data_IF_837323636505
#
_entry.id   IF_837323636505
#
_cell.length_a   1.000
_cell.length_b   1.000
_cell.length_c   1.000
_cell.angle_alpha   90.00
_cell.angle_beta   90.00
_cell.angle_gamma   90.00
#
_symmetry.space_group_name_H-M   'P 1'
#
loop_
_entity.id
_entity.type
_entity.pdbx_description
1 polymer ?
#
# COMPACT_ATOMS: atom_id res chain seq x y z
N UNK A 1 37.31 14.60 -14.77
CA UNK A 1 37.57 14.20 -13.22
C UNK A 1 36.22 14.10 -12.49
N UNK A 2 34.98 15.11 -12.29
CA UNK A 2 34.12 14.98 -12.15
C UNK A 2 33.56 13.59 -11.91
N UNK A 3 33.25 12.64 -13.18
CA UNK A 3 32.51 11.96 -13.34
C UNK A 3 33.24 10.53 -12.67
N UNK A 4 34.76 11.12 -12.63
CA UNK A 4 35.44 9.35 -11.81
C UNK A 4 35.17 9.45 -10.32
N UNK A 5 34.82 11.18 -9.91
CA UNK A 5 34.74 10.58 -8.51
C UNK A 5 33.12 10.62 -7.92
N UNK A 6 32.12 10.73 -9.20
CA UNK A 6 30.96 9.79 -8.70
C UNK A 6 30.81 8.29 -9.33
N UNK A 7 32.15 7.68 -9.31
CA UNK A 7 32.46 6.56 -9.74
C UNK A 7 32.28 6.16 -11.03
N UNK A 8 32.32 6.99 -12.59
CA UNK A 8 32.45 6.38 -13.31
C UNK A 8 33.60 5.75 -14.05
N UNK A 9 33.50 4.38 -14.41
CA UNK A 9 34.82 4.10 -14.74
C UNK A 9 33.97 3.47 -15.95
N UNK A 10 35.26 3.54 -17.30
CA UNK A 10 34.74 3.14 -18.96
C UNK A 10 34.84 1.81 -19.00
N UNK A 11 33.79 1.11 -19.17
CA UNK A 11 33.50 -0.49 -19.96
C UNK A 11 33.43 -0.31 -21.06
N UNK A 12 34.58 -1.22 -21.41
CA UNK A 12 35.04 -1.73 -23.28
C UNK A 12 33.97 -3.09 -23.27
N UNK A 13 33.00 -2.97 -23.91
CA UNK A 13 31.83 -3.90 -24.59
C UNK A 13 32.79 -4.64 -25.46
N UNK A 14 33.73 -5.77 -25.28
CA UNK A 14 34.38 -6.00 -26.35
C UNK A 14 34.74 -5.39 -27.93
N UNK A 15 35.66 -6.42 -28.44
CA UNK A 15 35.91 -5.75 -29.39
C UNK A 15 35.81 -4.85 -30.27
N UNK A 16 34.73 -4.81 -30.69
CA UNK A 16 33.66 -4.21 -31.59
C UNK A 16 32.47 -3.40 -31.57
N UNK A 17 32.64 -2.68 -30.59
CA UNK A 17 31.31 -1.65 -30.28
C UNK A 17 32.36 -0.07 -30.14
N UNK A 18 32.09 0.46 -31.23
CA UNK A 18 32.65 1.94 -31.34
C UNK A 18 32.37 2.38 -29.91
N UNK A 19 31.60 2.43 -29.19
CA UNK A 19 30.61 3.37 -28.00
C UNK A 19 31.56 2.88 -26.32
N UNK A 20 32.17 3.67 -26.28
CA UNK A 20 32.60 3.48 -24.79
C UNK A 20 31.43 3.55 -23.40
N UNK A 21 31.38 2.42 -23.00
CA UNK A 21 30.01 2.74 -21.98
C UNK A 21 30.95 3.07 -20.72
N UNK A 22 30.46 4.50 -20.41
CA UNK A 22 30.64 4.76 -19.07
C UNK A 22 29.79 3.82 -18.02
N UNK A 23 30.28 2.75 -17.20
CA UNK A 23 29.59 2.63 -15.91
C UNK A 23 29.94 3.13 -14.62
N UNK A 24 29.31 3.82 -13.88
CA UNK A 24 29.48 4.55 -12.84
C UNK A 24 28.81 3.38 -11.72
N UNK A 25 29.95 3.23 -10.62
CA UNK A 25 29.67 3.17 -9.27
C UNK A 25 28.71 3.51 -8.64
N UNK A 26 27.55 2.98 -8.82
CA UNK A 26 25.98 3.22 -8.28
C UNK A 26 26.34 3.02 -7.17
N UNK A 27 24.98 4.20 -6.00
CA UNK A 27 25.64 4.91 -5.06
C UNK A 27 26.24 4.97 -3.79
N UNK A 28 26.90 5.05 -3.89
CA UNK A 28 27.84 5.03 -2.37
C UNK A 28 28.42 6.42 -2.35
N UNK A 29 27.91 7.34 -2.83
CA UNK A 29 28.19 8.84 -3.16
C UNK A 29 27.55 9.29 -1.82
N UNK A 30 28.37 10.43 -1.37
CA UNK A 30 27.56 11.01 0.42
C UNK A 30 26.97 12.13 -0.47
N UNK A 31 25.91 12.99 0.27
CA UNK A 31 25.40 13.80 -0.04
C UNK A 31 26.15 14.66 -0.09
N UNK A 32 27.24 15.19 0.64
CA UNK A 32 28.28 16.52 0.00
C UNK A 32 28.65 16.44 -0.72
N UNK A 33 28.82 15.06 -1.80
CA UNK A 33 28.85 15.58 -3.53
C UNK A 33 28.21 15.71 -4.47
N UNK A 34 27.07 15.35 -4.00
CA UNK A 34 25.46 15.93 -4.21
C UNK A 34 25.65 17.30 -4.22
N UNK A 35 25.62 17.91 -3.58
CA UNK A 35 25.55 19.19 -3.00
C UNK A 35 26.54 20.05 -3.48
N UNK A 36 27.80 19.99 -3.59
CA UNK A 36 29.00 19.87 -4.71
C UNK A 36 28.65 19.95 -5.67
N UNK A 37 28.70 19.07 -6.72
CA UNK A 37 28.04 18.76 -8.17
C UNK A 37 26.91 19.81 -8.26
N UNK A 38 25.84 19.61 -7.71
CA UNK A 38 24.54 20.66 -7.94
C UNK A 38 24.62 22.30 -7.94
N UNK A 39 25.53 22.52 -7.35
CA UNK A 39 26.32 24.15 -7.22
C UNK A 39 26.96 24.39 -8.36
N UNK A 40 27.95 23.35 -8.26
CA UNK A 40 29.29 23.97 -9.25
C UNK A 40 29.08 23.54 -11.43
N UNK A 41 28.05 22.29 -11.25
CA UNK A 41 27.71 21.81 -12.22
C UNK A 41 26.14 21.71 -12.36
N UNK A 42 25.24 22.72 -12.24
CA UNK A 42 23.98 22.20 -12.46
C UNK A 42 23.00 22.10 -13.52
N UNK A 43 24.15 22.51 -14.72
CA UNK A 43 23.93 22.13 -16.18
C UNK A 43 23.95 20.76 -16.60
N UNK A 44 24.69 19.84 -15.85
CA UNK A 44 24.57 18.25 -15.75
C UNK A 44 23.37 17.58 -15.14
N UNK A 45 22.45 18.25 -14.24
CA UNK A 45 21.49 17.88 -13.27
C UNK A 45 20.36 16.90 -14.33
N UNK A 46 19.77 17.50 -15.31
CA UNK A 46 18.98 17.04 -16.25
C UNK A 46 19.77 15.04 -16.82
N UNK A 47 21.22 15.32 -17.17
CA UNK A 47 21.79 14.02 -17.49
C UNK A 47 22.06 13.22 -16.38
N UNK A 48 21.78 13.78 -14.99
CA UNK A 48 22.24 12.46 -14.31
C UNK A 48 21.06 11.83 -13.80
N UNK A 49 19.40 12.75 -14.29
CA UNK A 49 18.53 12.05 -13.43
C UNK A 49 18.45 11.22 -14.72
N UNK A 50 18.56 11.67 -16.19
CA UNK A 50 18.86 10.26 -17.21
C UNK A 50 19.66 9.13 -17.07
N UNK A 51 20.46 9.64 -16.23
CA UNK A 51 21.43 8.77 -15.87
C UNK A 51 20.56 7.44 -14.86
N UNK A 52 20.41 8.46 -13.60
CA UNK A 52 19.73 7.59 -12.67
C UNK A 52 18.43 6.54 -12.83
N UNK A 53 17.88 7.09 -14.20
CA UNK A 53 16.56 5.97 -14.86
C UNK A 53 17.42 4.88 -15.26
N UNK A 54 18.54 4.80 -15.17
CA UNK A 54 18.62 3.64 -16.23
C UNK A 54 19.71 1.92 -15.04
N UNK A 55 18.67 2.32 -13.83
CA UNK A 55 19.75 1.69 -12.86
C UNK A 55 19.26 0.08 -13.19
N UNK A 56 18.94 -0.66 -13.53
CA UNK A 56 18.54 -2.19 -13.88
C UNK A 56 17.61 -2.57 -12.99
N UNK A 57 17.21 -3.15 -12.58
CA UNK A 57 16.04 -3.97 -11.64
C UNK A 57 16.49 -4.56 -10.26
N UNK A 58 17.54 -4.30 -9.99
CA UNK A 58 18.16 -4.81 -8.54
C UNK A 58 17.24 -3.78 -7.45
N UNK A 59 16.62 -4.00 -6.90
CA UNK A 59 15.83 -2.89 -5.75
C UNK A 59 16.68 -2.23 -5.35
N UNK A 60 17.63 -2.55 -4.49
CA UNK A 60 19.30 -2.49 -3.82
C UNK A 60 19.90 -0.86 -4.62
N UNK A 61 19.73 -1.18 -6.23
CA UNK A 61 20.75 0.05 -7.11
C UNK A 61 19.41 0.72 -7.17
N UNK A 62 17.68 0.34 -7.33
CA UNK A 62 16.79 1.07 -7.67
C UNK A 62 16.70 2.47 -6.43
N UNK A 63 16.66 1.80 -4.94
CA UNK A 63 16.53 2.48 -3.30
C UNK A 63 17.69 3.83 -3.47
N UNK A 64 18.96 3.06 -3.91
CA UNK A 64 20.12 3.86 -3.78
C UNK A 64 20.31 5.19 -4.92
N UNK A 65 19.51 5.02 -6.46
CA UNK A 65 18.94 5.93 -7.13
C UNK A 65 18.29 7.05 -6.85
N UNK A 66 17.25 6.47 -6.66
CA UNK A 66 16.15 7.43 -6.23
C UNK A 66 16.69 8.18 -4.50
N UNK A 67 17.45 7.72 -3.61
CA UNK A 67 18.06 8.23 -3.11
C UNK A 67 18.86 9.44 -3.10
N UNK A 68 19.98 9.02 -4.08
CA UNK A 68 20.74 10.22 -5.17
C UNK A 68 20.08 11.32 -5.78
N UNK A 69 19.12 11.20 -6.57
CA UNK A 69 17.94 12.19 -6.90
C UNK A 69 16.87 12.53 -5.61
N UNK A 70 16.52 12.32 -4.69
CA UNK A 70 16.06 13.12 -3.36
C UNK A 70 17.76 13.94 -2.94
N UNK A 71 18.75 13.73 -2.75
CA UNK A 71 19.63 14.75 -2.47
C UNK A 71 20.28 15.66 -3.59
N UNK A 72 19.91 15.21 -4.69
CA UNK A 72 19.80 16.72 -5.37
C UNK A 72 18.94 17.33 -5.25
N UNK A 73 17.61 16.66 -4.99
CA UNK A 73 16.31 17.70 -4.78
C UNK A 73 16.79 18.55 -3.61
N UNK A 74 17.35 17.88 -2.54
CA UNK A 74 17.47 18.75 -1.48
C UNK A 74 19.08 20.06 -1.58
N UNK A 75 19.53 19.22 -2.50
CA UNK A 75 20.91 20.60 -2.80
C UNK A 75 20.23 21.31 -3.55
N UNK A 76 19.20 21.20 -4.47
CA UNK A 76 18.78 21.98 -5.04
C UNK A 76 17.52 23.21 -4.73
N UNK A 77 17.66 22.67 -3.67
CA UNK A 77 16.06 23.20 -2.68
C UNK A 77 14.57 22.54 -3.64
N UNK A 78 14.37 21.96 -4.27
CA UNK A 78 13.39 21.29 -4.88
C UNK A 78 13.78 21.46 -6.61
N UNK A 79 14.48 22.35 -6.97
CA UNK A 79 14.51 22.28 -8.62
C UNK A 79 14.51 21.16 -9.15
N UNK A 80 16.04 20.52 -9.17
CA UNK A 80 15.81 18.83 -9.63
C UNK A 80 14.86 18.17 -10.05
N UNK A 81 14.03 18.66 -9.37
CA UNK A 81 12.31 17.35 -9.26
C UNK A 81 11.46 18.18 -10.78
N UNK A 82 12.25 19.17 -11.59
CA UNK A 82 11.32 19.63 -12.44
C UNK A 82 11.88 18.42 -13.65
N UNK A 83 13.18 17.63 -13.34
CA UNK A 83 13.38 16.76 -14.57
C UNK A 83 13.24 15.21 -14.15
N UNK A 84 11.92 15.11 -12.91
CA UNK A 84 11.50 13.67 -12.27
C UNK A 84 10.34 13.30 -13.19
N UNK A 85 9.60 13.93 -13.90
CA UNK A 85 8.86 13.48 -14.90
C UNK A 85 9.39 12.74 -15.73
N UNK A 86 10.49 13.36 -16.34
CA UNK A 86 10.83 12.78 -17.79
C UNK A 86 11.87 11.47 -17.04
N UNK A 87 12.42 11.34 -15.95
CA UNK A 87 13.03 10.12 -15.46
C UNK A 87 11.85 9.19 -15.38
N UNK A 88 10.79 9.29 -14.59
CA UNK A 88 9.71 8.70 -14.28
C UNK A 88 8.81 7.79 -15.42
N UNK A 89 8.96 8.35 -16.53
CA UNK A 89 8.57 8.36 -17.97
C UNK A 89 9.76 7.32 -18.90
N UNK A 90 10.80 7.51 -18.46
CA UNK A 90 11.57 6.94 -19.13
C UNK A 90 11.17 5.45 -19.81
N UNK A 91 11.30 4.72 -20.61
CA UNK A 91 11.27 3.14 -21.04
C UNK A 91 12.15 2.66 -20.32
N UNK A 92 11.79 2.24 -19.05
CA UNK A 92 12.79 1.45 -18.02
C UNK A 92 11.92 1.15 -16.69
N UNK A 93 11.81 -0.27 -16.89
CA UNK A 93 10.74 -1.16 -15.90
C UNK A 93 10.94 -0.47 -14.38
N UNK A 94 12.04 0.25 -13.99
CA UNK A 94 12.58 0.54 -12.29
C UNK A 94 12.70 2.15 -12.27
N UNK A 95 12.22 2.92 -13.53
CA UNK A 95 12.64 4.56 -13.41
C UNK A 95 11.40 5.26 -12.50
N UNK A 96 10.08 4.61 -12.65
CA UNK A 96 8.96 4.92 -11.58
C UNK A 96 9.20 4.78 -10.36
N UNK A 97 9.89 3.62 -10.11
CA UNK A 97 10.21 3.20 -9.22
C UNK A 97 11.51 4.34 -8.06
N UNK A 98 12.64 4.19 -9.07
CA UNK A 98 13.58 5.53 -8.80
C UNK A 98 12.90 6.70 -8.27
N UNK A 99 11.95 7.07 -9.34
CA UNK A 99 10.68 8.71 -8.79
C UNK A 99 10.01 8.24 -7.70
N UNK A 100 9.44 7.22 -6.99
CA UNK A 100 8.95 7.37 -6.21
C UNK A 100 9.66 7.33 -5.11
N UNK A 101 11.11 6.57 -4.93
CA UNK A 101 12.11 7.07 -3.81
C UNK A 101 12.21 7.99 -3.54
N UNK A 102 12.81 8.87 -5.04
CA UNK A 102 13.16 10.40 -4.75
C UNK A 102 11.75 11.04 -4.52
N UNK A 103 11.12 11.04 -4.48
CA UNK A 103 9.69 11.39 -4.17
C UNK A 103 9.02 11.24 -2.72
N UNK A 104 9.55 10.25 -2.49
CA UNK A 104 9.30 9.74 -0.59
C UNK A 104 10.31 10.76 0.58
N UNK A 105 11.69 10.39 0.20
CA UNK A 105 12.45 10.48 0.95
C UNK A 105 12.50 12.23 0.20
N UNK A 106 12.16 12.76 -0.57
CA UNK A 106 12.16 14.03 -0.53
C UNK A 106 11.13 15.04 -0.07
N UNK A 107 9.99 14.48 0.48
CA UNK A 107 9.28 15.12 0.84
C UNK A 107 9.39 14.81 2.44
N UNK A 108 10.39 14.32 3.06
CA UNK A 108 10.37 14.56 4.47
C UNK A 108 11.44 15.55 4.63
N UNK A 109 12.08 16.53 3.44
CA UNK A 109 12.92 17.38 3.86
C UNK A 109 12.66 18.61 3.57
N UNK A 110 12.73 19.76 5.03
CA UNK A 110 12.13 20.77 4.34
C UNK A 110 12.56 21.75 3.54
N UNK A 111 13.94 21.27 2.65
CA UNK A 111 13.97 21.80 1.70
C UNK A 111 13.22 21.69 0.15
N UNK A 112 12.66 20.52 0.35
CA UNK A 112 12.68 19.75 -1.07
C UNK A 112 11.03 19.56 -0.54
N UNK A 113 10.44 19.38 0.67
CA UNK A 113 8.91 19.14 1.02
C UNK A 113 7.85 19.63 -0.03
N UNK A 114 7.83 20.82 -0.32
CA UNK A 114 6.81 21.49 -1.20
C UNK A 114 6.87 21.06 -2.53
N UNK A 115 7.89 21.33 -2.60
CA UNK A 115 7.83 20.57 -4.40
C UNK A 115 7.54 19.31 -4.64
N UNK A 116 7.96 18.36 -3.40
CA UNK A 116 7.90 17.16 -3.52
C UNK A 116 6.26 16.59 -3.13
N UNK A 117 5.71 17.65 -2.60
CA UNK A 117 4.21 16.93 -2.19
C UNK A 117 3.38 17.53 -3.19
N UNK A 118 3.49 19.11 -3.94
CA UNK A 118 2.87 19.11 -5.09
C UNK A 118 2.98 18.55 -6.30
N UNK A 119 4.58 17.51 -6.73
CA UNK A 119 4.63 17.02 -7.75
C UNK A 119 3.30 15.39 -7.35
N UNK A 120 3.40 14.87 -5.70
CA UNK A 120 2.36 13.97 -5.61
C UNK A 120 1.29 14.11 -5.75
N UNK A 121 0.66 15.00 -5.71
CA UNK A 121 -0.65 15.94 -5.48
C UNK A 121 -0.94 15.75 -7.01
N UNK A 122 -0.21 15.98 -8.06
CA UNK A 122 -0.26 16.78 -9.38
C UNK A 122 -0.19 15.09 -9.88
N UNK A 123 0.79 14.25 -9.89
CA UNK A 123 0.75 12.71 -10.10
C UNK A 123 -0.20 11.78 -10.16
N UNK A 124 -1.13 12.15 -8.62
CA UNK A 124 -1.86 10.98 -8.00
C UNK A 124 -3.35 11.37 -8.96
N UNK A 125 -3.30 12.46 -9.97
CA UNK A 125 -4.47 12.52 -10.99
C UNK A 125 -4.30 12.27 -12.61
N UNK A 126 -2.54 12.33 -12.73
CA UNK A 126 -2.36 11.86 -14.26
C UNK A 126 -2.92 10.59 -14.93
N UNK A 127 -2.51 11.01 -16.00
CA UNK A 127 -3.43 9.82 -17.07
C UNK A 127 -2.29 9.18 -16.98
N UNK A 128 -0.78 9.25 -17.43
CA UNK A 128 0.28 8.38 -17.46
C UNK A 128 0.13 7.10 -15.94
N UNK A 129 0.05 6.34 -16.18
CA UNK A 129 0.04 4.97 -15.33
C UNK A 129 1.85 5.22 -14.34
N UNK A 130 2.82 5.26 -15.32
CA UNK A 130 3.66 5.44 -14.91
C UNK A 130 4.17 6.53 -13.55
N UNK A 131 3.44 7.47 -14.09
CA UNK A 131 3.09 8.85 -13.03
C UNK A 131 2.48 8.19 -11.29
N UNK A 132 1.21 7.80 -11.70
CA UNK A 132 0.55 7.01 -10.46
C UNK A 132 1.00 6.32 -9.83
N UNK A 133 2.08 5.21 -10.48
CA UNK A 133 2.43 4.19 -10.34
C UNK A 133 3.72 4.17 -9.24
N UNK A 134 4.35 5.93 -9.61
CA UNK A 134 5.52 6.28 -8.48
C UNK A 134 4.85 6.73 -7.71
N UNK A 135 3.77 7.57 -7.57
CA UNK A 135 3.10 8.02 -6.30
C UNK A 135 2.35 6.91 -5.53
N UNK A 136 2.10 5.93 -5.90
CA UNK A 136 1.52 4.80 -4.99
C UNK A 136 2.84 4.16 -4.60
N UNK A 137 4.26 3.86 -5.63
CA UNK A 137 5.04 3.68 -4.25
C UNK A 137 5.97 4.51 -3.77
N UNK A 138 5.31 5.64 -3.65
CA UNK A 138 6.44 6.73 -3.01
C UNK A 138 5.37 6.28 -1.43
N UNK A 139 4.10 6.22 -1.55
CA UNK A 139 3.16 5.78 0.04
C UNK A 139 3.63 4.38 0.67
N UNK A 140 4.62 3.74 -0.04
CA UNK A 140 4.85 2.86 1.13
C UNK A 140 5.62 3.01 2.27
N UNK A 141 5.11 2.70 3.15
CA UNK A 141 5.73 3.34 4.76
C UNK A 141 7.82 3.33 4.67
N UNK A 142 8.37 2.56 4.35
CA UNK A 142 9.74 2.31 4.08
C UNK A 142 10.64 2.90 3.06
N UNK A 143 9.25 4.16 1.85
CA UNK A 143 10.61 4.17 1.20
C UNK A 143 10.41 6.06 1.37
N UNK A 144 11.10 6.08 2.33
CA UNK A 144 11.25 7.61 2.76
C UNK A 144 10.33 8.16 3.60
N UNK A 145 9.02 7.58 4.04
CA UNK A 145 8.43 7.79 5.02
C UNK A 145 7.66 9.06 5.05
N UNK A 146 6.44 8.91 4.19
CA UNK A 146 5.45 9.69 3.76
C UNK A 146 4.61 9.95 5.36
N UNK A 147 4.05 10.76 5.72
CA UNK A 147 2.72 11.02 6.64
C UNK A 147 2.24 10.41 6.37
N UNK A 148 1.54 9.34 7.61
CA UNK A 148 0.13 8.18 7.67
C UNK A 148 -0.93 9.12 6.00
N UNK A 149 -1.22 10.08 7.03
CA UNK A 149 -2.50 10.79 6.50
C UNK A 149 -2.08 11.47 5.12
N UNK A 150 -1.28 11.30 4.78
CA UNK A 150 -0.35 12.10 3.34
C UNK A 150 -0.97 11.07 2.35
N UNK A 151 -0.42 9.75 2.92
CA UNK A 151 0.16 8.72 1.76
C UNK A 151 -1.67 8.31 1.86
N UNK A 152 -2.50 8.27 3.15
CA UNK A 152 -3.59 7.52 2.21
C UNK A 152 -4.74 8.65 1.67
N UNK A 153 -4.50 9.69 1.95
CA UNK A 153 -5.23 11.04 0.39
C UNK A 153 -4.57 10.73 -0.50
N UNK A 154 -3.55 10.08 -0.97
CA UNK A 154 -2.76 10.00 -2.22
C UNK A 154 -3.08 8.93 -2.68
N UNK A 155 -3.46 8.00 -1.99
CA UNK A 155 -3.90 6.13 -2.14
C UNK A 155 -5.31 7.11 -2.55
N UNK A 156 -6.30 7.40 -1.63
CA UNK A 156 -7.79 7.73 -2.13
C UNK A 156 -7.62 8.03 -3.70
N UNK A 157 -6.94 9.43 -4.00
CA UNK A 157 -6.93 10.26 -4.87
C UNK A 157 -6.32 9.18 -6.71
N UNK A 158 -5.90 7.87 -6.41
CA UNK A 158 -5.05 7.29 -7.19
C UNK A 158 -6.27 6.28 -7.61
N UNK A 159 -7.42 6.38 -6.48
CA UNK A 159 -8.33 5.21 -6.66
C UNK A 159 -9.79 6.00 -7.37
N UNK A 160 -9.84 7.04 -6.96
CA UNK A 160 -10.96 8.15 -7.77
C UNK A 160 -11.06 8.48 -8.93
N UNK A 161 -9.42 8.66 -9.71
CA UNK A 161 -9.41 8.72 -10.72
C UNK A 161 -8.26 7.34 -12.07
N UNK A 162 -8.95 6.25 -11.80
CA UNK A 162 -8.89 5.23 -12.76
C UNK A 162 -9.26 5.66 -14.32
N UNK A 163 -7.80 5.57 -15.40
CA UNK A 163 -8.27 5.89 -16.76
C UNK A 163 -9.23 4.08 -17.52
N UNK A 164 -9.42 2.91 -16.80
CA UNK A 164 -9.90 2.13 -17.35
C UNK A 164 -9.10 1.45 -18.33
N UNK A 165 -7.74 2.12 -18.30
CA UNK A 165 -6.66 0.66 -18.73
C UNK A 165 -5.91 -0.34 -17.93
N UNK A 166 -4.96 -1.15 -18.80
CA UNK A 166 -4.26 -1.98 -17.94
C UNK A 166 -2.91 -1.77 -16.81
N UNK A 167 -2.58 -0.57 -17.10
CA UNK A 167 -2.06 0.43 -15.98
C UNK A 167 -2.46 0.42 -14.82
N UNK A 168 -3.93 0.55 -15.13
CA UNK A 168 -4.65 0.90 -13.39
C UNK A 168 -4.86 -0.19 -12.87
N UNK A 169 -4.68 -1.38 -13.19
CA UNK A 169 -4.59 -2.70 -12.45
C UNK A 169 -3.56 -2.48 -11.91
N UNK A 170 -2.21 -2.60 -12.37
CA UNK A 170 -0.93 -2.38 -11.24
C UNK A 170 -0.90 -1.52 -10.39
N UNK A 171 -1.45 0.09 -10.90
CA UNK A 171 -1.49 0.68 -9.80
C UNK A 171 -2.15 0.54 -8.58
N UNK A 172 -3.36 0.21 -8.29
CA UNK A 172 -5.03 -0.87 -7.64
C UNK A 172 -4.00 -1.71 -7.04
N UNK A 173 -3.18 -2.39 -7.42
CA UNK A 173 -2.38 -3.72 -6.77
C UNK A 173 -0.99 -3.33 -5.90
N UNK A 174 -0.74 -2.00 -6.40
CA UNK A 174 0.47 -1.72 -5.62
C UNK A 174 -0.28 -0.87 -4.41
N UNK A 175 -1.13 -0.22 -4.80
CA UNK A 175 -2.17 0.37 -3.65
C UNK A 175 -2.72 -0.55 -2.62
N UNK A 176 -3.03 -1.23 -3.08
CA UNK A 176 -3.69 -3.00 -1.67
C UNK A 176 -2.31 -2.99 -1.15
N UNK A 177 -1.16 -3.11 -1.79
CA UNK A 177 0.06 -3.64 -1.00
C UNK A 177 0.69 -2.55 0.31
N UNK A 178 0.57 -1.25 -0.10
CA UNK A 178 0.60 0.19 0.19
C UNK A 178 0.21 -0.06 1.74
N UNK A 179 -1.73 -0.15 1.33
CA UNK A 179 -2.28 -0.31 2.60
C UNK A 179 -2.47 -1.46 3.57
N UNK A 180 -2.14 -2.69 3.10
CA UNK A 180 -1.69 -3.86 3.88
C UNK A 180 -0.34 -4.10 4.71
N UNK A 181 0.67 -2.66 4.14
CA UNK A 181 1.99 -2.60 4.14
C UNK A 181 1.79 -1.64 5.86
N UNK A 182 1.41 -0.45 5.51
CA UNK A 182 0.95 0.77 6.67
C UNK A 182 0.24 0.28 7.90
N UNK A 183 -0.70 -1.08 7.35
CA UNK A 183 -1.66 -2.17 8.81
C UNK A 183 -0.09 -2.47 9.47
N UNK A 184 0.81 -3.42 8.47
CA UNK A 184 1.30 -4.48 9.41
C UNK A 184 2.30 -3.57 9.98
N UNK A 185 3.35 -2.54 9.29
CA UNK A 185 4.68 -1.71 10.38
C UNK A 185 3.60 -0.74 10.81
N UNK A 186 2.58 -0.08 10.67
CA UNK A 186 2.31 0.72 11.33
C UNK A 186 2.12 1.22 13.20
N UNK A 187 2.26 1.99 13.58
CA UNK A 187 2.21 2.41 15.06
C UNK A 187 0.54 1.93 15.38
N UNK A 188 -0.06 1.76 16.34
CA UNK A 188 -1.75 1.74 17.07
C UNK A 188 -2.66 2.72 16.14
N UNK A 189 -1.89 4.03 16.21
CA UNK A 189 -2.52 5.38 15.46
C UNK A 189 -2.25 5.11 14.17
N UNK A 190 -1.32 4.89 13.44
CA UNK A 190 -1.57 4.25 12.53
C UNK A 190 -2.42 3.26 11.45
N UNK A 191 -2.22 2.52 12.26
CA UNK A 191 -3.39 0.97 12.03
C UNK A 191 -5.02 1.58 11.76
N UNK A 192 -5.03 2.62 13.19
CA UNK A 192 -6.59 2.72 13.62
C UNK A 192 -6.84 3.79 12.19
N UNK A 193 -6.23 4.70 11.80
CA UNK A 193 -6.03 5.60 10.72
C UNK A 193 -6.54 4.88 9.60
N UNK A 194 -5.48 3.77 9.15
CA UNK A 194 -6.13 3.23 7.86
C UNK A 194 -7.47 2.40 7.92
N UNK A 195 -7.45 1.82 8.76
CA UNK A 195 -9.28 1.10 9.06
C UNK A 195 -10.02 2.12 9.01
N UNK A 196 -9.81 3.01 9.61
CA UNK A 196 -11.14 4.16 9.79
C UNK A 196 -11.22 4.73 8.00
N UNK A 197 -10.47 5.07 7.68
CA UNK A 197 -10.51 5.24 6.32
C UNK A 197 -10.94 4.60 5.29
N UNK A 198 -10.40 3.21 5.62
CA UNK A 198 -11.04 2.28 4.90
C UNK A 198 -12.88 1.96 5.28
N UNK A 199 -12.89 2.25 5.97
CA UNK A 199 -14.61 2.08 6.46
C UNK A 199 -15.16 2.88 5.64
N UNK A 200 -14.53 4.27 5.73
CA UNK A 200 -15.48 5.45 5.00
C UNK A 200 -15.31 5.01 3.12
N UNK A 201 -14.38 4.43 2.81
CA UNK A 201 -14.12 3.58 1.62
C UNK A 201 -15.30 2.34 1.00
N UNK A 202 -16.15 1.98 2.40
CA UNK A 202 -16.88 0.71 1.90
C UNK A 202 -18.13 1.59 1.42
N UNK A 203 -18.64 3.26 1.96
CA UNK A 203 -19.61 3.84 1.80
C UNK A 203 -19.81 3.90 0.38
N UNK A 204 -18.35 4.14 -0.33
CA UNK A 204 -18.47 4.73 -1.65
C UNK A 204 -18.24 3.51 -2.66
N UNK A 205 -19.37 3.57 -3.92
CA UNK A 205 -19.40 3.15 -5.25
C UNK A 205 -18.20 3.00 -5.74
N UNK A 206 -17.91 1.64 -6.43
CA UNK A 206 -16.80 1.66 -7.18
C UNK A 206 -15.81 1.24 -6.47
N UNK A 207 -14.56 1.79 -7.05
CA UNK A 207 -13.60 1.48 -6.92
C UNK A 207 -12.66 1.09 -5.76
N UNK A 208 -12.74 1.92 -4.68
CA UNK A 208 -12.47 2.68 -2.94
C UNK A 208 -13.00 1.44 -2.59
N UNK A 209 -14.48 1.34 -3.17
CA UNK A 209 -15.47 -0.12 -1.96
C UNK A 209 -14.71 -1.64 -2.29
N UNK A 210 -14.41 -1.83 -3.45
CA UNK A 210 -14.11 -3.01 -4.00
C UNK A 210 -12.21 -2.96 -3.20
N UNK A 211 -11.26 -1.97 -3.49
CA UNK A 211 -9.91 -2.50 -2.99
C UNK A 211 -10.46 -2.37 -1.96
N UNK A 212 -11.01 -1.87 -0.99
CA UNK A 212 -11.28 -2.07 0.42
C UNK A 212 -11.44 -3.61 1.54
N UNK A 213 -12.66 -3.75 0.23
CA UNK A 213 -12.87 -5.63 0.42
C UNK A 213 -11.55 -6.69 -0.10
N UNK A 214 -11.48 -6.21 -0.82
CA UNK A 214 -9.93 -7.03 -1.72
C UNK A 214 -8.40 -7.13 -1.05
N UNK A 215 -8.26 -5.58 0.33
CA UNK A 215 -7.10 -5.59 0.75
C UNK A 215 -7.65 -6.04 2.73
N UNK A 216 -8.70 -5.77 2.97
CA UNK A 216 -9.20 -6.22 4.21
C UNK A 216 -8.64 -7.55 4.61
N UNK A 217 -9.20 -8.55 3.75
CA UNK A 217 -8.30 -9.67 4.27
C UNK A 217 -7.14 -10.12 4.34
N UNK A 218 -5.97 -9.40 3.37
CA UNK A 218 -5.03 -9.68 4.23
C UNK A 218 -4.64 -9.25 5.44
N UNK A 219 -5.44 -8.20 5.81
CA UNK A 219 -5.24 -7.19 6.74
C UNK A 219 -5.29 -7.97 8.39
N UNK A 220 -6.59 -7.96 8.27
CA UNK A 220 -7.45 -9.76 9.22
C UNK A 220 -6.30 -10.86 9.49
N UNK A 221 -6.00 -11.32 8.03
CA UNK A 221 -4.44 -12.40 8.47
C UNK A 221 -3.09 -11.77 9.22
N UNK A 222 -2.84 -10.37 8.63
CA UNK A 222 -1.08 -10.05 9.20
C UNK A 222 -1.27 -10.37 10.82
N UNK A 223 -1.83 -9.85 11.96
CA UNK A 223 -1.33 -9.99 12.94
C UNK A 223 -2.86 -9.92 13.96
N UNK A 224 -2.92 -11.48 14.23
CA UNK A 224 -4.32 -11.75 14.79
C UNK A 224 -4.25 -11.64 16.34
N UNK A 225 -2.69 -11.60 16.57
CA UNK A 225 -2.56 -11.34 18.51
C UNK A 225 -3.29 -9.78 18.87
N UNK A 226 -2.76 -8.63 17.34
CA UNK A 226 -3.14 -7.45 17.36
C UNK A 226 -4.62 -7.73 17.71
N UNK A 227 -5.74 -8.07 16.55
CA UNK A 227 -7.10 -7.98 16.28
C UNK A 227 -7.59 -8.62 17.40
N UNK A 228 -7.12 -9.86 18.26
CA UNK A 228 -7.25 -10.60 19.54
C UNK A 228 -7.41 -9.67 20.63
N UNK A 229 -6.35 -8.82 20.60
CA UNK A 229 -6.28 -7.80 22.08
C UNK A 229 -7.18 -6.69 22.01
N UNK A 230 -7.59 -6.25 20.43
CA UNK A 230 -8.41 -4.95 19.96
C UNK A 230 -9.85 -4.88 19.81
N UNK A 231 -10.25 -5.82 19.44
CA UNK A 231 -11.63 -6.11 19.42
C UNK A 231 -12.33 -6.81 20.42
N UNK A 232 -12.14 -6.92 21.61
CA UNK A 232 -12.96 -6.85 22.60
C UNK A 232 -12.44 -6.13 23.36
N UNK A 233 -11.96 -4.79 23.47
CA UNK A 233 -11.63 -3.63 24.09
C UNK A 233 -11.88 -2.52 23.99
N UNK A 234 -12.28 -2.15 22.62
CA UNK A 234 -12.39 -1.22 22.27
C UNK A 234 -13.84 -1.27 20.79
N UNK A 235 -14.94 -0.43 21.10
CA UNK A 235 -15.85 -0.33 20.43
C UNK A 235 -15.92 0.01 18.90
N UNK A 236 -15.13 1.32 19.03
CA UNK A 236 -14.60 1.81 17.66
C UNK A 236 -14.08 0.80 16.51
N UNK A 237 -13.39 -0.18 17.34
CA UNK A 237 -12.39 -1.19 16.40
C UNK A 237 -13.14 -2.13 15.89
N UNK A 238 -14.09 -2.71 16.86
CA UNK A 238 -15.33 -3.74 16.93
C UNK A 238 -16.11 -3.44 15.65
N UNK A 239 -16.91 -1.67 15.49
CA UNK A 239 -17.29 -1.80 15.00
C UNK A 239 -17.01 -1.53 13.24
N UNK A 240 -15.49 -0.92 13.35
CA UNK A 240 -14.88 -0.93 11.98
C UNK A 240 -14.56 -2.46 11.08
N UNK A 241 -14.27 -3.19 12.24
CA UNK A 241 -13.83 -4.30 11.80
C UNK A 241 -14.56 -5.21 10.95
N UNK A 242 -16.08 -4.91 12.15
CA UNK A 242 -17.70 -5.63 11.63
C UNK A 242 -17.79 -5.18 10.36
N UNK A 243 -17.74 -3.72 10.14
CA UNK A 243 -17.95 -3.23 8.62
C UNK A 243 -17.31 -3.57 7.48
N UNK A 244 -16.07 -4.04 7.92
CA UNK A 244 -14.62 -4.33 6.64
C UNK A 244 -15.30 -5.68 6.60
N UNK A 245 -15.13 -6.31 7.31
CA UNK A 245 -15.40 -7.89 7.10
C UNK A 245 -17.09 -7.93 6.18
N UNK A 246 -17.72 -7.40 6.69
CA UNK A 246 -19.17 -7.69 6.39
C UNK A 246 -19.02 -7.11 5.00
N UNK A 247 -18.40 -6.24 4.40
CA UNK A 247 -18.34 -5.71 3.28
C UNK A 247 -17.19 -6.63 2.32
N UNK A 248 -16.31 -7.06 3.00
CA UNK A 248 -15.55 -8.53 2.39
C UNK A 248 -15.94 -9.70 2.13
N UNK A 249 -17.33 -9.57 2.81
CA UNK A 249 -18.11 -10.99 2.85
C UNK A 249 -18.70 -11.05 1.48
N UNK A 250 -19.77 -9.76 1.57
CA UNK A 250 -20.28 -8.95 0.49
C UNK A 250 -19.98 -9.49 -0.82
N UNK A 251 -18.34 -9.08 -1.45
CA UNK A 251 -17.92 -8.79 -2.75
C UNK A 251 -17.35 -10.45 -2.49
N UNK A 252 -18.01 -10.75 -3.85
CA UNK A 252 -17.61 -12.00 -4.83
C UNK A 252 -16.09 -12.31 -4.69
N UNK A 253 -15.20 -11.33 -5.29
CA UNK A 253 -14.39 -11.57 -5.24
C UNK A 253 -13.19 -11.76 -3.87
N UNK A 254 -13.59 -10.76 -3.09
CA UNK A 254 -12.89 -10.72 -1.67
C UNK A 254 -13.11 -11.94 -0.85
N UNK A 255 -14.92 -12.52 -0.93
CA UNK A 255 -15.30 -13.34 -0.11
C UNK A 255 -14.17 -14.70 0.35
N UNK A 256 -14.14 -15.35 -0.51
CA UNK A 256 -13.18 -16.84 -0.27
C UNK A 256 -11.90 -16.36 0.12
N UNK A 257 -11.30 -15.12 0.36
CA UNK A 257 -10.09 -14.82 1.23
C UNK A 257 -10.21 -14.64 2.55
N UNK A 258 -11.50 -13.84 2.49
CA UNK A 258 -12.26 -13.21 3.96
C UNK A 258 -13.25 -14.36 4.84
N UNK A 259 -13.28 -15.31 4.06
CA UNK A 259 -13.80 -16.95 4.52
C UNK A 259 -13.01 -17.15 5.01
N UNK A 260 -11.67 -17.56 4.75
CA UNK A 260 -10.11 -17.91 5.27
C UNK A 260 -9.65 -17.32 6.13
N UNK A 261 -10.23 -16.26 6.43
CA UNK A 261 -9.37 -14.99 7.56
C UNK A 261 -10.02 -15.09 8.52
N UNK A 262 -11.36 -15.21 8.72
CA UNK A 262 -12.49 -15.92 9.39
C UNK A 262 -12.41 -17.02 10.27
N UNK A 263 -12.12 -18.41 9.04
CA UNK A 263 -11.64 -19.70 9.79
C UNK A 263 -10.49 -19.25 11.20
N UNK A 264 -9.58 -18.70 10.00
CA UNK A 264 -8.01 -18.64 11.04
C UNK A 264 -8.15 -18.18 11.91
N UNK A 265 -9.42 -16.79 12.24
CA UNK A 265 -9.58 -15.90 13.89
C UNK A 265 -10.27 -16.91 14.89
N UNK A 266 -11.18 -18.14 14.13
CA UNK A 266 -11.78 -19.06 15.21
C UNK A 266 -10.54 -20.18 15.59
N UNK A 267 -9.53 -20.18 15.00
CA UNK A 267 -8.65 -21.06 15.01
C UNK A 267 -7.75 -20.57 16.23
N UNK A 268 -7.01 -20.81 17.46
CA UNK A 268 -5.70 -20.76 18.10
C UNK A 268 -4.92 -20.97 17.12
N UNK A 269 -3.96 -20.05 17.71
CA UNK A 269 -2.52 -20.19 17.38
C UNK A 269 -1.84 -21.49 17.20
N UNK A 270 -1.69 -22.37 17.96
CA UNK A 270 -1.69 -23.88 17.58
C UNK A 270 -2.81 -24.48 16.19
N UNK A 271 -4.15 -24.26 15.95
CA UNK A 271 -5.40 -24.83 15.10
C UNK A 271 -6.47 -25.33 16.20
N UNK A 272 -5.75 -25.27 17.39
CA UNK A 272 -7.15 -25.96 18.23
C UNK A 272 -7.41 -24.34 18.43
N UNK A 273 -9.17 -24.93 18.95
CA UNK A 273 -10.38 -23.49 19.26
C UNK A 273 -9.46 -23.04 20.80
N UNK A 274 -9.27 -21.43 20.87
CA UNK A 274 -8.70 -21.18 22.72
C UNK A 274 -10.20 -20.63 22.61
N UNK A 275 -10.25 -21.05 23.74
CA UNK A 275 -11.65 -21.17 24.73
C UNK A 275 -11.68 -19.41 25.39
N UNK A 276 -10.28 -18.55 25.77
CA UNK A 276 -10.25 -17.42 25.72
C UNK A 276 -10.21 -16.68 25.30
N UNK A 277 -10.23 -16.93 23.69
CA UNK A 277 -10.04 -15.72 22.57
C UNK A 277 -11.62 -15.29 22.52
N UNK A 278 -11.89 -13.51 22.96
CA UNK A 278 -13.22 -13.31 22.74
C UNK A 278 -13.48 -12.26 21.57
N UNK A 279 -12.37 -12.05 20.57
CA UNK A 279 -12.32 -11.40 19.51
C UNK A 279 -13.01 -12.10 18.21
N UNK A 280 -13.11 -13.33 17.95
CA UNK A 280 -13.91 -13.87 17.00
C UNK A 280 -15.73 -13.96 17.79
N UNK A 281 -16.13 -14.03 19.27
CA UNK A 281 -17.48 -13.93 19.56
C UNK A 281 -17.59 -12.60 19.24
N UNK A 282 -16.79 -11.24 19.15
CA UNK A 282 -17.10 -9.70 19.41
C UNK A 282 -17.36 -10.01 18.21
N UNK A 283 -16.80 -10.18 17.50
CA UNK A 283 -17.02 -10.31 15.68
C UNK A 283 -18.06 -10.21 15.17
N UNK A 284 -17.99 -11.85 15.33
CA UNK A 284 -19.41 -12.39 15.01
C UNK A 284 -20.51 -12.60 15.45
N UNK A 285 -20.68 -11.67 16.85
CA UNK A 285 -21.88 -10.68 17.51
C UNK A 285 -22.24 -9.81 16.74
N UNK A 286 -21.70 -9.20 16.29
CA UNK A 286 -21.20 -7.62 15.68
C UNK A 286 -21.98 -8.11 14.22
N UNK A 287 -21.12 -9.22 13.29
CA UNK A 287 -21.76 -9.30 12.32
C UNK A 287 -23.39 -9.75 12.22
N UNK A 288 -23.46 -10.66 13.05
CA UNK A 288 -25.24 -11.22 13.49
C UNK A 288 -25.77 -10.08 13.50
N UNK A 289 -25.77 -8.98 14.28
CA UNK A 289 -26.35 -7.56 14.21
C UNK A 289 -26.36 -6.83 12.90
N UNK A 290 -25.42 -6.62 12.38
CA UNK A 290 -25.25 -5.76 10.98
C UNK A 290 -25.82 -6.81 9.60
N UNK A 291 -26.32 -8.15 9.64
CA UNK A 291 -27.16 -8.61 8.81
C UNK A 291 -26.63 -8.95 7.29
N UNK A 292 -25.71 -8.47 7.24
CA UNK A 292 -25.24 -8.53 6.01
C UNK A 292 -25.07 -9.95 5.36
N UNK A 293 -25.82 -9.92 4.08
CA UNK A 293 -25.73 -11.17 3.06
C UNK A 293 -24.33 -12.14 3.13
N UNK A 294 -23.33 -11.94 3.04
CA UNK A 294 -22.27 -12.43 2.58
C UNK A 294 -21.73 -12.93 3.85
N UNK A 295 -22.29 -12.76 5.24
CA UNK A 295 -22.48 -13.32 6.63
C UNK A 295 -23.21 -14.42 6.45
N UNK A 296 -24.10 -14.28 6.19
CA UNK A 296 -25.01 -15.27 6.00
C UNK A 296 -24.83 -16.80 5.19
N UNK A 297 -24.09 -16.22 4.08
CA UNK A 297 -23.71 -17.07 2.79
C UNK A 297 -22.27 -17.87 3.93
N UNK A 298 -21.77 -17.24 4.70
CA UNK A 298 -20.27 -17.85 5.68
C UNK A 298 -20.97 -18.64 6.72
N UNK A 299 -22.22 -18.28 7.13
CA UNK A 299 -22.46 -18.93 8.51
C UNK A 299 -23.44 -20.49 7.82
N UNK A 300 -23.77 -20.29 6.45
CA UNK A 300 -24.27 -21.94 5.90
C UNK A 300 -22.83 -22.48 5.36
N UNK A 301 -21.86 -21.80 4.93
CA UNK A 301 -20.98 -22.68 4.25
C UNK A 301 -20.64 -23.06 5.78
N UNK A 302 -19.96 -23.06 6.74
CA UNK A 302 -19.53 -23.31 7.90
C UNK A 302 -20.46 -24.52 8.84
N UNK A 303 -21.78 -23.81 8.78
CA UNK A 303 -22.63 -25.10 9.25
C UNK A 303 -22.79 -26.75 8.00
N UNK A 304 -22.53 -26.24 6.89
CA UNK A 304 -22.12 -27.45 6.34
C UNK A 304 -21.26 -28.20 5.99
N UNK A 305 -19.81 -27.55 6.75
CA UNK A 305 -18.95 -27.85 6.92
C UNK A 305 -18.43 -29.46 7.59
N UNK A 306 -17.31 -30.10 7.68
CA UNK A 306 -16.86 -31.22 8.76
C UNK A 306 -16.87 -30.53 9.85
N UNK A 307 -17.18 -31.27 11.12
CA UNK A 307 -17.61 -31.37 12.69
C UNK A 307 -16.19 -30.51 12.97
N UNK A 308 -15.02 -30.62 12.44
CA UNK A 308 -13.85 -30.18 12.80
C UNK A 308 -13.38 -29.24 12.33
N UNK A 309 -14.37 -28.27 11.45
CA UNK A 309 -13.98 -26.79 10.83
C UNK A 309 -14.08 -25.84 12.27
N UNK A 310 -13.13 -25.15 12.28
CA UNK A 310 -12.75 -23.92 13.36
C UNK A 310 -14.35 -23.13 13.40
N UNK A 311 -14.43 -22.68 14.50
CA UNK A 311 -15.63 -21.56 14.39
C UNK A 311 -17.00 -22.34 14.26
N UNK A 312 -17.00 -23.99 14.09
CA UNK A 312 -18.45 -24.37 13.74
C UNK A 312 -19.51 -24.39 14.91
N UNK A 313 -19.37 -24.18 16.07
CA UNK A 313 -20.21 -24.10 17.29
C UNK A 313 -20.89 -22.20 17.23
N UNK A 314 -19.53 -21.57 16.57
CA UNK A 314 -19.94 -19.97 16.99
C UNK A 314 -21.20 -19.81 16.01
N UNK A 315 -20.70 -20.27 14.79
CA UNK A 315 -21.38 -20.50 13.26
C UNK A 315 -22.99 -20.89 13.68
N UNK A 316 -23.36 -21.94 14.50
CA UNK A 316 -24.35 -22.24 14.75
C UNK A 316 -24.98 -21.66 15.84
N UNK A 317 -24.46 -21.14 16.77
CA UNK A 317 -25.24 -19.98 17.37
C UNK A 317 -25.27 -19.05 16.58
N UNK A 318 -24.63 -18.52 16.19
CA UNK A 318 -24.86 -17.34 15.37
C UNK A 318 -25.99 -17.36 14.41
N UNK A 319 -25.84 -18.62 13.57
CA UNK A 319 -27.02 -19.00 12.69
C UNK A 319 -28.54 -18.84 13.41
N UNK A 320 -28.46 -19.41 15.05
CA UNK A 320 -29.44 -19.56 15.52
C UNK A 320 -30.11 -18.76 16.05
N UNK A 321 -29.21 -17.52 16.29
CA UNK A 321 -29.94 -16.16 17.18
C UNK A 321 -30.30 -14.92 15.35
N UNK A 322 -29.55 -15.15 14.08
CA UNK A 322 -29.89 -14.80 13.29
C UNK A 322 -31.46 -15.36 12.89
N UNK A 323 -31.56 -16.54 12.84
CA UNK A 323 -32.96 -17.06 12.59
C UNK A 323 -33.94 -16.58 13.73
N UNK A 324 -33.69 -16.52 14.68
CA UNK A 324 -34.66 -16.15 15.37
C UNK A 324 -35.01 -14.43 16.05
N UNK A 325 -34.16 -13.56 15.67
CA UNK A 325 -34.49 -12.32 15.21
C UNK A 325 -35.20 -11.47 13.75
N UNK A 326 -35.86 -12.25 13.34
CA UNK A 326 -36.55 -12.58 11.97
C UNK A 326 -37.62 -11.01 12.46
N UNK A 327 -37.73 -10.16 11.65
CA UNK A 327 -38.87 -9.03 12.29
C UNK A 327 -40.12 -9.99 11.91
N UNK A 328 -40.76 -9.77 12.91
CA UNK A 328 -42.64 -10.62 12.84
C UNK A 328 -43.06 -9.63 11.84
N UNK A 329 -43.82 -9.73 10.69
CA UNK A 329 -44.51 -9.25 9.77
C UNK A 329 -45.01 -8.56 10.65
N UNK A 330 -45.78 -7.09 10.78
CA UNK A 330 -46.87 -6.46 10.91
C UNK A 330 -48.08 -7.04 10.69
N UNK A 331 -48.42 -7.79 10.86
CA UNK A 331 -49.84 -8.00 10.89
C UNK A 331 -50.88 -6.84 10.55
N UNK A 332 -51.42 -5.94 9.62
CA UNK A 332 -52.47 -5.67 9.39
C UNK A 332 -53.75 -6.12 10.27
#
# INVERSE_FOLDING_TARGET
>A
ETLRLLGAHRVQKGRQAETDTVAFCRPGVADTVWAVLCREHGDLIPLLHTWLASTGTEADRVERAGRAAASMAVATGGRSLDCLRDLALAPSPSASEVAAWCLGVAAGDPASVRSASDLLEEWSTETEGALRNAVAHACVPHRGGLPAGLALDLTQRLMETPTGEPEDIAVLTDVRAVLVEHFAVGDLGARAAVLTRMRDWTESDGVPGLLTALAFPDMASTDLAWWSERIPGDAVMTDCAVALTGHALDESSAYGAMRDALLAWCCGPDGTEQPDNRAPEALIAGLVAARQPGFLRWLLSVERGPDTLPGKSLAAEALTEWRGNTPVPNAD
#
